data_IF_605995394714
#
_entry.id   IF_605995394714
#
_cell.length_a   1.000
_cell.length_b   1.000
_cell.length_c   1.000
_cell.angle_alpha   90.00
_cell.angle_beta   90.00
_cell.angle_gamma   90.00
#
_symmetry.space_group_name_H-M   'P 1'
#
loop_
_entity.id
_entity.type
_entity.pdbx_description
1 polymer ?
#
# COMPACT_ATOMS: atom_id res chain seq x y z
N UNK A 1 -1.72 16.84 2.67
CA UNK A 1 -3.06 16.72 1.74
C UNK A 1 -3.81 15.18 2.16
N UNK A 2 -3.22 13.63 1.48
CA UNK A 2 -3.56 12.66 1.68
C UNK A 2 -3.67 12.25 3.17
N UNK A 3 -3.47 12.73 4.14
CA UNK A 3 -3.48 11.98 5.31
C UNK A 3 -4.69 13.02 6.00
N UNK A 4 -5.07 14.40 5.34
CA UNK A 4 -6.01 15.15 6.09
C UNK A 4 -7.72 14.77 5.40
N UNK A 5 -7.71 13.99 3.69
CA UNK A 5 -8.44 13.24 3.14
C UNK A 5 -9.20 12.17 3.23
N UNK A 6 -8.31 11.01 3.83
CA UNK A 6 -8.36 9.68 3.79
C UNK A 6 -7.27 9.28 5.14
N UNK A 7 -8.15 8.17 5.44
CA UNK A 7 -7.40 6.71 6.55
C UNK A 7 -5.96 6.27 5.43
N UNK A 8 -4.70 6.46 5.84
CA UNK A 8 -4.07 6.32 5.31
C UNK A 8 -3.05 4.97 6.17
N UNK A 9 -3.10 4.00 5.09
CA UNK A 9 -2.48 2.51 5.58
C UNK A 9 -0.94 2.57 4.99
N UNK A 10 0.66 2.65 5.60
CA UNK A 10 1.36 1.63 4.47
C UNK A 10 1.19 0.42 4.22
N UNK A 11 1.44 -0.37 3.25
CA UNK A 11 1.77 -2.08 3.07
C UNK A 11 2.91 -2.20 2.66
N UNK A 12 3.57 -2.52 2.70
CA UNK A 12 5.02 -2.53 2.94
C UNK A 12 5.77 -4.13 2.53
N UNK A 13 6.51 -4.58 1.92
CA UNK A 13 7.87 -5.60 1.89
C UNK A 13 8.34 -5.21 2.76
N UNK A 14 8.90 -4.29 3.48
CA UNK A 14 10.32 -3.44 4.46
C UNK A 14 10.10 -4.51 5.66
N UNK A 15 11.11 -3.98 6.39
CA UNK A 15 10.81 -4.43 7.69
C UNK A 15 11.15 -3.04 8.64
N UNK A 16 10.22 -3.29 10.20
CA UNK A 16 10.45 -2.41 10.69
C UNK A 16 11.41 -1.31 11.66
N UNK A 17 12.69 -2.04 11.58
CA UNK A 17 13.71 -2.18 11.76
C UNK A 17 14.66 -1.14 10.53
N UNK A 18 14.09 -0.96 9.72
CA UNK A 18 14.71 -0.18 8.36
C UNK A 18 13.85 1.01 8.19
N UNK A 19 12.22 0.95 8.64
CA UNK A 19 11.53 1.97 8.18
C UNK A 19 11.33 2.54 9.16
N UNK A 20 12.00 2.57 10.66
CA UNK A 20 11.80 3.39 11.26
C UNK A 20 11.82 5.17 11.13
N UNK A 21 13.30 5.47 10.44
CA UNK A 21 13.99 6.94 10.35
C UNK A 21 12.79 7.87 9.18
N UNK A 22 12.36 7.36 8.19
CA UNK A 22 11.13 7.63 7.29
C UNK A 22 10.09 7.28 7.81
N UNK A 23 9.24 6.31 8.82
CA UNK A 23 8.02 6.66 9.51
C UNK A 23 8.07 8.04 10.42
N UNK A 24 9.15 8.36 10.82
CA UNK A 24 9.87 9.39 11.44
C UNK A 24 8.89 11.03 10.66
N UNK A 25 9.78 10.52 9.73
CA UNK A 25 9.58 12.06 8.89
C UNK A 25 8.44 11.95 8.43
N UNK A 26 7.21 11.04 8.11
CA UNK A 26 6.17 11.11 7.73
C UNK A 26 5.23 11.09 9.16
N UNK A 27 5.35 11.48 10.25
CA UNK A 27 4.90 11.29 11.10
C UNK A 27 4.19 9.87 11.59
N UNK A 28 4.66 9.06 11.99
CA UNK A 28 3.92 7.93 12.24
C UNK A 28 2.89 7.51 11.73
N UNK A 29 2.73 7.38 10.22
CA UNK A 29 1.24 6.77 9.98
C UNK A 29 1.39 5.34 10.29
N UNK A 30 0.46 4.62 10.12
CA UNK A 30 -0.13 3.34 10.26
C UNK A 30 1.02 2.55 8.95
N UNK A 31 1.65 1.90 9.64
CA UNK A 31 2.45 0.39 8.50
C UNK A 31 2.19 -0.76 9.24
N UNK A 32 1.67 -1.13 8.18
CA UNK A 32 1.80 -3.11 8.42
C UNK A 32 2.97 -3.52 7.41
N UNK A 33 3.69 -4.29 7.69
CA UNK A 33 5.34 -5.05 7.05
C UNK A 33 5.61 -5.64 8.18
N UNK A 34 6.57 -6.04 7.69
CA UNK A 34 7.29 -7.50 8.18
C UNK A 34 8.64 -6.82 9.15
N UNK A 35 9.05 -8.07 10.31
CA UNK A 35 10.24 -7.84 11.02
C UNK A 35 11.14 -8.64 11.20
N UNK A 36 12.62 -7.79 11.85
CA UNK A 36 13.94 -8.68 11.67
C UNK A 36 13.70 -9.46 12.48
N UNK A 37 15.10 -10.76 13.01
CA UNK A 37 14.82 -11.22 14.27
C UNK A 37 16.20 -10.90 14.48
N UNK A 38 16.48 -10.76 15.61
CA UNK A 38 17.67 -9.67 16.10
C UNK A 38 18.66 -10.80 17.28
N UNK A 39 19.81 -9.98 16.82
CA UNK A 39 20.56 -11.19 18.20
C UNK A 39 20.39 -10.89 19.62
N UNK A 40 21.32 -10.84 20.53
CA UNK A 40 21.38 -9.60 21.82
C UNK A 40 22.85 -8.50 21.53
N UNK A 41 23.24 -8.93 20.07
CA UNK A 41 24.12 -7.70 19.83
C UNK A 41 23.74 -6.96 18.51
N UNK A 42 22.49 -7.10 18.40
CA UNK A 42 21.74 -6.44 17.40
C UNK A 42 21.81 -6.93 15.66
N UNK A 43 22.77 -8.33 15.98
CA UNK A 43 22.74 -9.12 14.24
C UNK A 43 21.76 -9.20 13.86
N UNK A 44 21.36 -9.40 12.64
CA UNK A 44 20.35 -9.67 11.77
C UNK A 44 20.69 -11.62 11.75
N UNK A 45 19.68 -12.46 12.45
CA UNK A 45 19.63 -13.83 12.53
C UNK A 45 18.58 -14.50 11.53
N UNK A 46 16.84 -13.62 11.29
CA UNK A 46 16.49 -14.71 10.60
C UNK A 46 15.00 -13.21 10.48
N UNK A 47 14.16 -13.65 9.73
CA UNK A 47 12.69 -12.31 9.38
C UNK A 47 11.69 -12.84 9.95
N UNK A 48 10.91 -12.32 10.12
CA UNK A 48 9.87 -13.00 10.29
C UNK A 48 8.37 -12.18 9.41
N UNK A 49 7.94 -12.61 8.21
CA UNK A 49 7.01 -12.06 7.37
C UNK A 49 5.55 -11.92 8.81
N UNK A 50 4.90 -11.10 8.51
CA UNK A 50 3.64 -10.64 9.17
C UNK A 50 2.20 -11.36 8.68
N UNK A 51 2.38 -11.78 7.54
CA UNK A 51 1.76 -12.96 6.72
C UNK A 51 2.13 -13.06 5.30
N UNK A 52 1.95 -14.14 4.69
CA UNK A 52 2.22 -14.33 3.19
C UNK A 52 0.92 -13.67 2.70
N UNK A 53 1.62 -12.83 1.81
CA UNK A 53 0.55 -12.42 0.66
C UNK A 53 0.07 -11.21 1.73
N UNK A 54 0.90 -10.23 2.40
CA UNK A 54 0.06 -9.70 3.09
C UNK A 54 -1.07 -8.14 3.24
N UNK A 55 -0.27 -7.84 1.60
CA UNK A 55 -1.01 -6.78 1.03
C UNK A 55 -2.28 -7.09 0.92
N UNK A 56 -2.62 -7.68 0.03
CA UNK A 56 -3.81 -8.44 -0.49
C UNK A 56 -5.01 -9.08 0.99
N UNK A 57 -4.14 -9.27 1.75
CA UNK A 57 -5.06 -10.08 2.98
C UNK A 57 -4.90 -8.69 3.93
N UNK A 58 -4.41 -7.92 4.27
CA UNK A 58 -5.27 -6.78 4.81
C UNK A 58 -6.28 -5.64 4.10
N UNK A 59 -5.40 -5.75 2.59
CA UNK A 59 -7.34 -5.04 2.36
C UNK A 59 -8.38 -5.93 2.53
N UNK A 60 -8.08 -7.00 2.04
CA UNK A 60 -9.42 -8.05 2.29
C UNK A 60 -10.02 -7.61 3.66
N UNK A 61 -8.74 -7.76 5.33
CA UNK A 61 -9.42 -7.86 6.15
C UNK A 61 -9.96 -6.53 6.77
N UNK A 62 -9.78 -5.13 6.46
CA UNK A 62 -10.12 -3.83 6.42
C UNK A 62 -11.70 -4.03 5.64
N UNK A 63 -11.80 -4.66 4.37
CA UNK A 63 -13.38 -4.79 3.64
C UNK A 63 -13.90 -5.84 4.25
N UNK A 64 -13.56 -6.66 4.90
CA UNK A 64 -14.13 -7.50 6.12
C UNK A 64 -14.80 -6.88 7.43
N UNK A 65 -14.02 -5.76 7.58
CA UNK A 65 -14.34 -4.77 8.83
C UNK A 65 -15.23 -3.30 8.77
N UNK A 66 -15.90 -3.52 7.57
CA UNK A 66 -16.77 -3.12 6.33
C UNK A 66 -16.44 -1.06 5.92
N UNK A 67 -14.68 -1.31 6.10
CA UNK A 67 -14.36 0.05 4.89
C UNK A 67 -14.16 -0.44 3.80
N UNK A 68 -14.38 0.71 2.91
CA UNK A 68 -14.21 1.08 1.67
C UNK A 68 -12.67 1.12 1.22
N UNK A 69 -12.12 0.66 0.70
CA UNK A 69 -10.11 0.31 0.25
C UNK A 69 -10.09 1.08 -1.06
N UNK A 70 -9.27 2.19 -0.95
CA UNK A 70 -8.84 2.63 -2.54
C UNK A 70 -7.19 2.07 -1.77
N UNK A 71 -6.55 0.90 -2.81
CA UNK A 71 -5.32 0.64 -2.93
C UNK A 71 -4.26 1.88 -4.00
N UNK A 72 -3.03 2.24 -3.51
CA UNK A 72 -2.44 2.23 -4.97
C UNK A 72 -1.15 1.56 -4.60
N UNK A 73 -0.49 1.46 -5.95
CA UNK A 73 1.33 0.74 -5.68
C UNK A 73 1.49 0.68 -7.59
N UNK A 74 2.91 0.36 -7.38
CA UNK A 74 3.93 0.30 -8.70
C UNK A 74 4.56 -0.84 -9.22
N UNK A 75 3.97 -1.85 -8.43
CA UNK A 75 4.97 -3.16 -9.15
C UNK A 75 4.29 -3.93 -9.29
N UNK A 76 5.06 -5.61 -9.65
CA UNK A 76 4.26 -6.97 -9.53
C UNK A 76 3.37 -6.81 -8.57
N UNK A 77 3.91 -6.82 -7.26
CA UNK A 77 3.53 -7.35 -5.98
C UNK A 77 2.57 -6.59 -5.47
N UNK A 78 1.98 -5.31 -5.99
CA UNK A 78 1.20 -4.50 -5.47
C UNK A 78 -0.19 -5.06 -6.35
N UNK A 79 0.16 -5.61 -7.46
CA UNK A 79 -1.41 -6.07 -8.34
C UNK A 79 -2.13 -6.78 -7.62
N UNK A 80 -1.98 -7.84 -6.76
CA UNK A 80 -3.03 -8.87 -5.87
C UNK A 80 -4.24 -7.52 -4.64
N UNK A 81 -2.90 -6.59 -4.03
CA UNK A 81 -3.99 -5.86 -3.53
C UNK A 81 -5.14 -5.24 -4.35
N UNK A 82 -4.56 -4.48 -5.60
CA UNK A 82 -5.07 -3.97 -6.44
C UNK A 82 -6.38 -4.31 -7.17
N UNK A 83 -5.88 -5.44 -7.14
CA UNK A 83 -7.85 -6.62 -7.73
C UNK A 83 -8.05 -6.55 -6.31
N UNK A 84 -7.87 -6.48 -5.15
CA UNK A 84 -8.66 -7.01 -4.15
C UNK A 84 -9.25 -5.33 -3.51
N UNK A 85 -8.82 -4.78 -3.83
CA UNK A 85 -9.56 -3.35 -3.20
C UNK A 85 -10.71 -3.14 -3.93
N UNK A 86 -11.65 -1.88 -3.11
CA UNK A 86 -12.58 -1.05 -4.23
C UNK A 86 -12.54 -0.82 -5.13
N UNK A 87 -11.04 -0.17 -5.24
CA UNK A 87 -10.78 0.93 -6.03
C UNK A 87 -9.19 0.60 -5.93
N UNK A 88 -7.85 -0.01 -7.43
CA UNK A 88 -7.09 0.37 -7.39
C UNK A 88 -6.63 0.92 -8.31
N UNK A 89 -5.28 1.61 -8.05
CA UNK A 89 -4.88 2.48 -9.16
C UNK A 89 -3.43 2.58 -8.56
N UNK A 90 -2.32 2.42 -10.33
CA UNK A 90 -0.87 2.57 -9.99
C UNK A 90 -0.43 4.31 -10.54
N UNK A 91 0.38 3.68 -9.44
CA UNK A 91 1.07 5.23 -9.83
C UNK A 91 2.48 5.02 -9.91
N UNK A 92 2.45 5.52 -11.64
CA UNK A 92 4.15 5.43 -11.66
C UNK A 92 4.42 4.20 -12.02
N UNK A 93 3.76 2.82 -12.63
CA UNK A 93 4.09 1.52 -12.72
C UNK A 93 5.13 1.48 -14.59
N UNK A 94 5.99 0.71 -14.39
CA UNK A 94 7.08 0.39 -15.34
C UNK A 94 5.67 0.25 -16.60
N UNK A 95 6.09 0.32 -17.80
CA UNK A 95 5.03 0.10 -18.92
C UNK A 95 4.90 -1.46 -18.91
N UNK A 96 5.81 -2.08 -18.68
CA UNK A 96 5.51 -3.58 -19.00
C UNK A 96 3.72 -3.95 -18.10
N UNK A 97 3.89 -3.34 -16.74
CA UNK A 97 2.98 -3.60 -16.67
C UNK A 97 1.31 -2.92 -16.34
N UNK A 98 0.88 -1.68 -17.16
CA UNK A 98 0.31 -0.91 -17.48
C UNK A 98 -0.30 -1.78 -18.67
N UNK A 99 0.45 -2.55 -19.63
CA UNK A 99 0.16 -3.02 -20.73
C UNK A 99 -0.74 -4.59 -20.73
N UNK A 100 -0.35 -5.34 -19.12
CA UNK A 100 -0.41 -6.56 -18.51
C UNK A 100 -1.86 -6.40 -17.35
N UNK A 101 -2.19 -4.98 -17.35
CA UNK A 101 -3.16 -4.74 -15.84
C UNK A 101 -3.88 -3.80 -16.42
N UNK A 102 -4.50 -3.83 -17.63
CA UNK A 102 -5.18 -2.30 -18.43
C UNK A 102 -6.38 -2.10 -17.71
N UNK A 103 -6.85 -2.73 -16.86
CA UNK A 103 -7.61 -2.30 -16.02
C UNK A 103 -7.86 -1.41 -15.20
N UNK A 104 -6.42 -1.17 -14.66
CA UNK A 104 -6.23 -0.55 -13.36
C UNK A 104 -5.85 1.47 -13.83
N UNK A 105 -6.33 2.33 -13.63
CA UNK A 105 -5.81 3.65 -14.12
C UNK A 105 -4.38 3.96 -13.16
N UNK A 106 -3.98 4.53 -14.21
CA UNK A 106 -2.52 4.95 -14.10
C UNK A 106 -2.44 6.84 -13.95
N UNK A 107 -1.83 6.89 -12.54
CA UNK A 107 -1.23 8.22 -12.37
C UNK A 107 -0.01 8.26 -12.85
N UNK A 108 0.97 9.67 -13.33
CA UNK A 108 2.01 9.33 -14.04
C UNK A 108 2.44 10.57 -12.95
N UNK A 109 1.67 11.26 -11.99
CA UNK A 109 2.21 12.32 -11.48
C UNK A 109 1.41 12.80 -9.99
N UNK A 110 1.46 13.25 -9.09
CA UNK A 110 0.72 13.68 -7.74
C UNK A 110 -0.98 14.46 -8.18
N UNK A 111 -0.78 15.07 -9.57
CA UNK A 111 -2.19 16.05 -9.68
C UNK A 111 -2.70 14.79 -9.97
N UNK A 112 -2.35 14.02 -10.95
CA UNK A 112 -3.13 13.18 -11.53
C UNK A 112 -3.66 11.96 -10.67
N UNK A 113 -2.79 11.48 -9.52
CA UNK A 113 -2.97 10.66 -8.59
C UNK A 113 -4.14 11.18 -7.33
N UNK A 114 -3.55 12.41 -7.11
CA UNK A 114 -4.58 12.95 -6.50
C UNK A 114 -6.09 13.47 -7.02
N UNK A 115 -6.24 13.65 -8.26
CA UNK A 115 -7.75 13.43 -9.20
C UNK A 115 -8.52 11.90 -9.36
N UNK A 116 -7.46 10.54 -9.03
CA UNK A 116 -7.58 9.67 -9.35
C UNK A 116 -8.71 9.57 -7.92
N UNK A 117 -7.67 9.51 -6.58
CA UNK A 117 -8.18 9.17 -5.15
C UNK A 117 -9.63 9.84 -5.53
N UNK A 118 -9.59 11.24 -5.83
CA UNK A 118 -10.87 11.87 -5.56
C UNK A 118 -12.24 11.16 -6.15
N UNK A 119 -11.90 10.52 -7.43
CA UNK A 119 -12.93 10.13 -8.24
C UNK A 119 -13.32 8.81 -7.60
N UNK A 120 -12.41 8.17 -7.12
CA UNK A 120 -12.57 6.68 -7.00
C UNK A 120 -13.23 7.14 -5.22
N UNK A 121 -13.00 7.90 -4.19
CA UNK A 121 -13.99 8.30 -3.38
C UNK A 121 -15.13 8.44 -3.61
N UNK A 122 -15.75 9.43 -4.95
CA UNK A 122 -16.84 9.53 -5.15
C UNK A 122 -17.32 8.22 -5.34
N UNK A 123 -17.16 7.60 -6.53
CA UNK A 123 -17.50 6.43 -6.60
C UNK A 123 -18.10 5.25 -6.37
N UNK A 124 -16.94 5.34 -4.48
CA UNK A 124 -17.57 4.45 -3.49
C UNK A 124 -18.63 5.08 -2.17
N UNK A 125 -18.09 6.22 -2.57
CA UNK A 125 -19.39 7.03 -1.57
C UNK A 125 -20.88 7.42 -1.73
N UNK A 126 -20.58 7.39 -3.27
CA UNK A 126 -22.06 8.23 -4.25
C UNK A 126 -22.87 7.65 -3.85
#
# INVERSE_FOLDING_TARGET
WLKSEFQVIILSDTFYEFSGPLMKQLDYPTLFCHQLILDKKGSIVDFQLRQEDQKTKAVEALQNLNFKVISAGDSYNDTGMLQQADSGIFFCPPESIIKEFPQFPVARNYTEFKSLLLSAREKLLG
#
